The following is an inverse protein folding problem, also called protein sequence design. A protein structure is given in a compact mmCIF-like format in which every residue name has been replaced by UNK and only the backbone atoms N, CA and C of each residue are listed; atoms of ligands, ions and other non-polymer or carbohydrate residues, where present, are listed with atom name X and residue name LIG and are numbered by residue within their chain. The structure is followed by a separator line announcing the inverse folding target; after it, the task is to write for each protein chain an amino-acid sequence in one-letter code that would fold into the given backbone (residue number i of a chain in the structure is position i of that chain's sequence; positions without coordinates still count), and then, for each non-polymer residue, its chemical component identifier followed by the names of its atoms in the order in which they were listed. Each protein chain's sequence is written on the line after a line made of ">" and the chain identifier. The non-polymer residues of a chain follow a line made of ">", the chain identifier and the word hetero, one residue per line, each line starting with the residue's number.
data_IF_013401316077
#
_entry.id   IF_013401316077
#
_cell.length_a   1.000
_cell.length_b   1.000
_cell.length_c   1.000
_cell.angle_alpha   90.00
_cell.angle_beta   90.00
_cell.angle_gamma   90.00
#
_symmetry.space_group_name_H-M   'P 1'
#
loop_
_entity.id
_entity.type
_entity.pdbx_description
1 polymer ?
#
# COMPACT_ATOMS: atom_id res chain seq x y z
N UNK A 1 29.87 10.51 -18.25
CA UNK A 1 28.57 9.79 -19.09
C UNK A 1 28.28 8.40 -18.30
N UNK A 2 29.15 7.67 -17.77
CA UNK A 2 29.09 6.53 -17.11
C UNK A 2 27.99 6.63 -15.89
N UNK A 3 28.10 7.81 -15.14
CA UNK A 3 27.46 7.59 -14.11
C UNK A 3 25.73 8.59 -14.27
N UNK A 4 25.50 9.18 -15.34
CA UNK A 4 24.28 8.79 -15.93
C UNK A 4 23.54 8.09 -16.16
N UNK A 5 24.73 7.09 -17.29
CA UNK A 5 23.67 5.65 -17.10
C UNK A 5 23.21 4.70 -15.98
N UNK A 6 23.94 4.68 -14.61
CA UNK A 6 23.86 3.88 -13.70
C UNK A 6 22.26 4.69 -13.00
N UNK A 7 22.33 6.10 -12.86
CA UNK A 7 21.06 6.57 -13.00
C UNK A 7 19.57 6.12 -13.72
N UNK A 8 19.99 6.12 -14.54
CA UNK A 8 18.79 5.40 -16.06
C UNK A 8 18.22 4.30 -15.25
N UNK A 9 19.24 3.49 -14.91
CA UNK A 9 19.04 2.03 -14.58
C UNK A 9 18.21 2.07 -13.12
N UNK A 10 18.20 3.11 -12.23
CA UNK A 10 17.59 3.09 -11.27
C UNK A 10 16.37 3.05 -11.22
N UNK A 11 15.31 2.85 -10.70
CA UNK A 11 13.88 2.61 -10.89
C UNK A 11 13.26 3.91 -9.77
N UNK A 12 14.14 4.21 -8.43
CA UNK A 12 13.69 5.94 -8.03
C UNK A 12 13.75 6.41 -8.59
N UNK A 13 15.08 6.60 -9.01
CA UNK A 13 15.90 8.21 -9.65
C UNK A 13 14.47 7.78 -11.08
N UNK A 14 14.40 6.94 -11.70
CA UNK A 14 13.29 7.30 -13.31
C UNK A 14 12.08 7.66 -12.70
N UNK A 15 11.74 7.22 -11.40
CA UNK A 15 10.09 7.65 -11.14
C UNK A 15 10.11 8.94 -10.54
N UNK A 16 10.98 9.23 -9.29
CA UNK A 16 11.00 10.87 -9.04
C UNK A 16 11.27 11.33 -10.12
N UNK A 17 12.07 11.57 -11.23
CA UNK A 17 12.52 12.21 -12.50
C UNK A 17 11.27 12.69 -13.27
N UNK A 18 10.61 11.36 -13.41
CA UNK A 18 9.57 11.59 -14.71
C UNK A 18 8.33 12.60 -14.21
N UNK A 19 7.82 11.63 -13.13
CA UNK A 19 6.25 11.97 -12.41
C UNK A 19 6.67 12.82 -11.53
N UNK A 20 6.79 13.90 -11.49
CA UNK A 20 7.30 14.96 -10.50
C UNK A 20 6.24 16.09 -10.49
N UNK A 21 5.37 15.75 -11.62
CA UNK A 21 3.74 16.69 -11.30
C UNK A 21 2.94 16.01 -11.02
N UNK A 22 2.73 14.67 -10.90
CA UNK A 22 1.58 13.71 -9.72
C UNK A 22 2.02 13.74 -8.56
N UNK A 23 3.05 13.91 -8.20
CA UNK A 23 2.49 14.80 -6.33
C UNK A 23 2.50 13.51 -5.87
N UNK A 24 2.75 12.31 -6.19
CA UNK A 24 2.42 11.42 -5.42
C UNK A 24 4.07 10.44 -4.71
N UNK A 25 5.11 10.39 -5.83
CA UNK A 25 6.37 10.15 -5.53
C UNK A 25 6.98 11.27 -5.01
N UNK A 26 8.26 11.03 -4.24
CA UNK A 26 9.20 11.61 -3.87
C UNK A 26 9.64 12.67 -4.98
N UNK A 27 9.88 14.12 -4.44
CA UNK A 27 10.36 15.19 -5.69
C UNK A 27 11.98 15.28 -5.92
N UNK A 28 12.36 14.91 -7.09
CA UNK A 28 13.67 15.10 -7.35
C UNK A 28 14.17 16.15 -6.61
N UNK A 29 15.15 16.59 -6.12
CA UNK A 29 16.21 17.72 -5.67
C UNK A 29 16.89 18.05 -6.69
N UNK A 30 18.46 16.78 -6.74
CA UNK A 30 19.26 16.87 -7.85
C UNK A 30 20.03 15.72 -8.08
N UNK A 31 20.82 15.92 -8.40
CA UNK A 31 21.79 14.68 -9.07
C UNK A 31 23.51 14.98 -8.66
N UNK A 32 24.33 14.00 -8.15
CA UNK A 32 25.57 14.46 -7.71
C UNK A 32 26.70 12.93 -8.47
N UNK A 33 27.03 12.97 -9.66
CA UNK A 33 27.54 11.71 -10.21
C UNK A 33 26.55 10.49 -10.27
N UNK A 34 26.88 9.25 -9.63
CA UNK A 34 25.60 8.19 -9.04
C UNK A 34 24.71 8.13 -8.16
N UNK A 35 24.81 9.71 -7.07
CA UNK A 35 23.60 9.52 -6.38
C UNK A 35 22.87 10.68 -6.62
N UNK A 36 21.61 10.60 -6.46
CA UNK A 36 20.57 11.46 -6.47
C UNK A 36 20.12 11.95 -5.04
N UNK A 37 19.27 12.98 -4.58
CA UNK A 37 18.39 13.50 -3.72
C UNK A 37 16.75 13.81 -3.86
N UNK A 38 16.31 13.61 -3.17
CA UNK A 38 14.66 13.57 -3.39
C UNK A 38 14.33 14.37 -1.58
N UNK A 39 13.06 14.97 -2.49
CA UNK A 39 12.51 15.88 -1.30
C UNK A 39 12.73 15.02 0.51
N UNK A 40 12.86 15.36 1.55
CA UNK A 40 12.24 14.43 2.92
C UNK A 40 11.16 14.47 2.78
N UNK A 41 10.64 13.15 3.24
CA UNK A 41 9.35 13.03 3.15
C UNK A 41 9.26 12.17 5.23
N UNK A 42 8.51 12.80 6.21
CA UNK A 42 8.16 12.14 7.60
C UNK A 42 7.60 11.00 7.12
N UNK A 43 8.16 9.59 7.53
CA UNK A 43 7.70 8.07 7.30
C UNK A 43 6.50 8.17 8.28
N UNK A 44 5.11 7.62 7.69
CA UNK A 44 4.50 7.06 8.38
C UNK A 44 4.97 6.34 9.70
N UNK A 45 4.75 6.63 11.10
CA UNK A 45 5.48 5.40 11.68
C UNK A 45 4.45 4.19 12.37
N UNK A 46 6.00 2.84 11.58
CA UNK A 46 5.19 1.60 12.28
C UNK A 46 4.82 1.49 13.93
N UNK A 47 3.14 1.93 13.64
CA UNK A 47 2.89 2.15 15.56
C UNK A 47 3.73 1.01 16.42
N UNK A 48 4.09 0.83 17.26
CA UNK A 48 4.34 0.64 18.19
C UNK A 48 2.98 0.37 19.34
N UNK A 49 2.10 1.59 19.22
CA UNK A 49 0.97 1.27 20.37
C UNK A 49 -0.13 1.34 19.79
N UNK A 50 -0.07 0.22 18.36
CA UNK A 50 -1.31 -0.22 18.21
C UNK A 50 -1.47 -1.81 19.51
N UNK A 51 -0.76 -1.82 20.19
CA UNK A 51 -0.64 -3.20 20.76
C UNK A 51 -0.91 -2.34 22.86
N UNK A 52 -1.02 -1.27 22.96
CA UNK A 52 -0.84 -0.37 23.94
C UNK A 52 -1.93 -0.46 24.53
N UNK A 53 -2.30 -0.49 25.75
CA UNK A 53 -3.24 -0.31 26.62
C UNK A 53 -4.01 0.94 26.26
N UNK A 54 -3.65 2.00 26.13
CA UNK A 54 -3.33 3.65 26.25
C UNK A 54 -3.61 4.38 24.79
N UNK A 55 -3.91 3.49 24.07
CA UNK A 55 -4.29 3.92 22.10
C UNK A 55 -5.19 4.78 22.61
N UNK A 56 -5.51 6.31 22.58
CA UNK A 56 -6.58 7.12 22.51
C UNK A 56 -7.28 7.23 21.52
N UNK A 57 -8.30 7.65 21.55
CA UNK A 57 -9.56 7.94 20.62
C UNK A 57 -9.29 8.93 19.40
N UNK A 58 -8.15 9.78 20.14
CA UNK A 58 -7.71 10.96 19.28
C UNK A 58 -6.38 10.34 18.64
N UNK A 59 -5.73 9.45 18.84
CA UNK A 59 -4.64 8.81 18.19
C UNK A 59 -5.36 7.90 17.13
N UNK A 60 -6.43 7.24 17.59
CA UNK A 60 -7.32 6.07 16.31
C UNK A 60 -7.40 7.36 14.98
N UNK A 61 -8.26 8.93 15.28
CA UNK A 61 -8.26 9.49 14.48
C UNK A 61 -7.51 9.96 13.75
N UNK A 62 -6.42 10.28 14.25
CA UNK A 62 -5.37 10.30 13.69
C UNK A 62 -4.35 9.28 12.44
N UNK A 63 -4.79 7.90 12.69
CA UNK A 63 -4.64 6.83 11.95
C UNK A 63 -5.70 6.03 10.39
N UNK A 64 -7.29 6.76 11.52
CA UNK A 64 -8.28 7.35 10.04
C UNK A 64 -7.89 7.95 8.96
N UNK A 65 -7.39 9.40 9.15
CA UNK A 65 -6.79 10.40 8.70
C UNK A 65 -5.84 10.10 7.67
N UNK A 66 -4.82 9.59 8.35
CA UNK A 66 -3.69 8.33 7.76
C UNK A 66 -3.91 7.52 6.76
N UNK A 67 -5.31 6.65 6.91
CA UNK A 67 -5.99 5.56 6.02
C UNK A 67 -6.65 6.46 4.57
N UNK A 68 -7.47 7.11 5.03
CA UNK A 68 -7.95 7.85 4.07
C UNK A 68 -6.89 8.41 2.93
N UNK A 69 -6.03 9.21 3.72
CA UNK A 69 -4.67 9.57 2.32
C UNK A 69 -3.84 8.45 1.71
N UNK A 70 -3.99 7.47 2.13
CA UNK A 70 -3.49 5.68 1.75
C UNK A 70 -4.34 5.85 0.50
N UNK A 71 -5.73 5.64 0.62
CA UNK A 71 -6.63 5.01 -0.36
C UNK A 71 -6.60 6.08 -0.82
N UNK A 72 -6.93 7.55 -1.16
CA UNK A 72 -6.05 8.54 -2.15
C UNK A 72 -5.20 8.84 -3.00
N UNK A 73 -4.03 8.04 -2.51
CA UNK A 73 -2.92 7.63 -3.11
C UNK A 73 -2.83 6.34 -3.89
N UNK A 74 -4.15 5.60 -3.17
CA UNK A 74 -4.38 4.45 -4.49
C UNK A 74 -5.25 4.38 -5.79
N UNK A 75 -5.93 5.63 -5.63
CA UNK A 75 -6.73 5.92 -6.53
C UNK A 75 -6.06 6.78 -7.55
N UNK A 76 -5.09 7.27 -7.47
CA UNK A 76 -4.26 8.13 -8.07
C UNK A 76 -3.05 7.34 -8.78
N UNK A 77 -2.69 6.12 -8.11
CA UNK A 77 -1.96 4.86 -8.49
C UNK A 77 -2.50 4.12 -9.82
N UNK A 78 -4.08 4.33 -9.57
CA UNK A 78 -4.92 3.00 -10.16
C UNK A 78 -5.21 4.07 -11.39
N UNK A 79 -5.18 5.33 -11.35
CA UNK A 79 -6.22 6.31 -12.76
C UNK A 79 -5.59 7.22 -12.94
N UNK A 80 -4.57 7.67 -12.48
CA UNK A 80 -3.69 9.02 -12.30
C UNK A 80 -2.53 8.44 -13.70
N UNK A 81 -2.23 7.32 -14.09
CA UNK A 81 -1.43 6.78 -14.99
C UNK A 81 -1.56 5.92 -16.33
N UNK A 82 -1.32 6.04 -17.35
CA UNK A 82 -1.36 5.46 -18.77
C UNK A 82 -1.81 3.76 -17.99
N UNK A 83 -1.06 3.41 -17.60
CA UNK A 83 -1.66 2.11 -16.60
C UNK A 83 -1.04 2.31 -15.08
N UNK A 84 -1.95 0.85 -14.60
CA UNK A 84 -2.06 1.23 -12.95
C UNK A 84 -0.26 1.15 -12.59
N UNK A 85 0.33 1.78 -11.44
CA UNK A 85 1.46 1.37 -10.84
C UNK A 85 0.92 0.28 -9.42
N UNK A 86 1.48 -0.89 -9.31
CA UNK A 86 1.81 -1.21 -8.52
C UNK A 86 2.55 -0.82 -7.11
N UNK A 87 2.30 -1.49 -5.85
CA UNK A 87 3.61 -1.02 -4.92
C UNK A 87 3.91 -2.57 -4.53
N UNK A 88 4.66 -3.23 -5.04
CA UNK A 88 4.95 -4.26 -4.91
C UNK A 88 5.64 -4.30 -3.80
N UNK A 89 6.21 -3.90 -2.86
CA UNK A 89 6.94 -4.40 -0.97
C UNK A 89 6.76 -3.00 -0.81
N UNK A 90 5.11 -3.35 0.02
CA UNK A 90 4.01 -2.65 0.41
C UNK A 90 4.39 -2.35 2.08
N UNK A 91 5.02 -1.47 2.88
CA UNK A 91 5.28 -1.76 4.32
C UNK A 91 4.74 -0.30 4.58
N UNK A 92 3.87 0.30 5.70
CA UNK A 92 3.53 1.55 6.51
C UNK A 92 4.86 2.28 6.57
N UNK A 93 5.61 2.27 7.02
CA UNK A 93 6.91 3.24 7.10
C UNK A 93 7.61 3.56 5.19
N UNK A 94 6.66 2.84 4.10
CA UNK A 94 6.75 3.21 3.07
C UNK A 94 6.06 4.59 2.52
N UNK A 95 4.67 4.92 3.24
CA UNK A 95 4.13 5.80 3.17
C UNK A 95 4.94 6.95 4.05
N UNK A 96 4.68 8.34 3.24
CA UNK A 96 4.70 9.57 4.34
C UNK A 96 4.38 10.65 3.47
N UNK A 97 4.89 12.07 4.39
CA UNK A 97 4.18 12.94 3.90
C UNK A 97 5.40 14.14 4.64
N UNK A 98 5.54 15.55 3.45
CA UNK A 98 6.32 16.46 3.47
C UNK A 98 5.55 16.93 5.25
N UNK A 99 6.56 17.67 6.11
CA UNK A 99 6.15 18.11 7.38
C UNK A 99 4.97 18.91 7.10
N UNK A 100 3.82 18.27 8.21
CA UNK A 100 2.64 19.78 7.98
C UNK A 100 1.89 19.37 6.28
N UNK A 101 1.86 18.51 5.90
CA UNK A 101 1.72 18.22 4.36
C UNK A 101 0.38 17.25 4.28
N UNK A 102 -0.41 17.86 3.65
CA UNK A 102 -2.25 17.21 3.47
C UNK A 102 -1.81 15.94 2.36
N UNK A 103 -1.06 15.84 1.83
CA UNK A 103 -0.77 14.50 0.87
C UNK A 103 0.54 13.73 1.45
N UNK A 104 -0.14 12.37 1.00
CA UNK A 104 0.84 11.58 1.34
C UNK A 104 1.08 10.57 0.08
N UNK A 105 1.97 10.35 0.10
CA UNK A 105 3.29 10.19 -0.46
C UNK A 105 3.61 8.60 -0.47
N UNK A 106 4.51 8.04 -1.87
CA UNK A 106 4.91 6.49 -1.76
C UNK A 106 6.36 6.82 -1.67
N UNK A 107 7.16 6.60 -0.80
CA UNK A 107 8.55 6.80 -0.28
C UNK A 107 9.77 6.02 -1.35
N UNK A 108 9.28 4.47 -1.12
CA UNK A 108 10.55 3.71 -1.41
C UNK A 108 9.73 2.93 -2.67
N UNK A 109 10.57 3.30 -3.76
CA UNK A 109 10.10 3.52 -4.86
C UNK A 109 11.09 2.18 -5.46
N UNK A 110 11.64 1.27 -5.09
CA UNK A 110 12.28 0.13 -5.80
C UNK A 110 11.53 -0.75 -6.28
N UNK A 111 9.74 -0.75 -5.56
CA UNK A 111 9.00 -2.25 -5.72
C UNK A 111 7.91 -1.47 -6.39
N UNK A 112 8.22 -0.29 -6.55
CA UNK A 112 6.97 0.21 -7.60
C UNK A 112 7.13 0.35 -8.88
N UNK A 113 5.95 -0.34 -9.99
CA UNK A 113 6.13 -0.58 -11.02
C UNK A 113 4.75 -0.40 -11.89
N UNK A 114 4.89 -0.11 -12.90
CA UNK A 114 3.41 -0.36 -14.23
C UNK A 114 2.96 -1.89 -14.44
N UNK A 115 1.87 -2.00 -14.02
CA UNK A 115 1.51 -3.27 -13.83
C UNK A 115 1.80 -4.15 -14.96
N UNK A 116 2.19 -3.63 -16.42
CA UNK A 116 2.78 -4.80 -17.57
C UNK A 116 4.17 -4.72 -17.14
N UNK A 117 4.99 -4.10 -16.35
CA UNK A 117 6.09 -4.53 -16.17
C UNK A 117 6.19 -5.28 -15.19
N UNK A 118 5.60 -4.95 -13.82
CA UNK A 118 5.16 -6.49 -12.48
C UNK A 118 4.94 -7.83 -13.27
N UNK A 119 3.80 -7.77 -14.07
CA UNK A 119 3.76 -8.93 -14.73
C UNK A 119 4.95 -9.64 -15.43
N UNK A 120 5.54 -9.20 -16.10
CA UNK A 120 6.97 -9.23 -17.06
C UNK A 120 7.74 -9.73 -16.46
N UNK A 121 8.00 -9.16 -15.23
CA UNK A 121 8.70 -9.84 -13.87
C UNK A 121 8.43 -11.44 -13.27
N UNK A 122 7.43 -11.22 -13.42
CA UNK A 122 6.87 -12.81 -12.46
C UNK A 122 6.58 -13.46 -13.65
N UNK A 123 6.86 -13.18 -15.08
CA UNK A 123 6.44 -14.54 -15.82
C UNK A 123 7.67 -14.82 -16.10
N UNK A 124 8.97 -14.13 -16.04
CA UNK A 124 10.22 -14.75 -15.38
C UNK A 124 10.91 -15.51 -14.59
N UNK A 125 9.75 -15.29 -13.80
CA UNK A 125 9.85 -16.58 -12.40
C UNK A 125 9.50 -17.81 -13.28
N UNK A 126 10.97 -18.65 -13.70
CA UNK A 126 10.49 -20.06 -14.28
C UNK A 126 9.91 -20.86 -14.29
N UNK A 127 9.82 -21.13 -13.34
CA UNK A 127 9.06 -22.65 -12.71
C UNK A 127 8.05 -22.63 -11.50
N UNK A 128 6.94 -22.85 -11.61
CA UNK A 128 6.10 -22.85 -10.69
C UNK A 128 5.25 -24.46 -10.31
N UNK A 129 5.21 -24.70 -8.90
CA UNK A 129 3.81 -25.41 -8.74
C UNK A 129 2.79 -25.10 -8.62
N UNK A 130 2.73 -24.09 -7.13
CA UNK A 130 1.95 -23.01 -6.83
C UNK A 130 1.66 -22.04 -6.82
N UNK A 131 0.79 -21.35 -6.81
CA UNK A 131 0.09 -19.73 -7.15
C UNK A 131 1.15 -18.67 -6.03
N UNK A 132 1.94 -19.55 -5.22
CA UNK A 132 2.59 -18.43 -4.14
C UNK A 132 3.99 -18.53 -4.75
N UNK A 133 4.17 -19.71 -5.45
CA UNK A 133 6.10 -19.76 -6.19
C UNK A 133 5.33 -18.36 -7.20
N UNK A 134 4.65 -17.73 -7.67
CA UNK A 134 4.20 -16.63 -8.71
C UNK A 134 4.35 -15.71 -7.91
N UNK A 135 4.64 -15.44 -6.81
CA UNK A 135 4.64 -14.04 -5.98
C UNK A 135 5.71 -13.38 -6.15
N UNK A 136 5.91 -12.20 -6.42
CA UNK A 136 6.69 -11.06 -6.93
C UNK A 136 6.84 -10.00 -5.55
N UNK A 137 7.52 -10.66 -4.65
CA UNK A 137 7.53 -9.55 -3.13
C UNK A 137 5.60 -10.07 -2.47
N UNK A 138 5.03 -8.54 -2.80
CA UNK A 138 3.41 -8.37 -2.50
C UNK A 138 2.49 -8.42 -4.10
N UNK A 139 3.20 -8.21 -5.08
CA UNK A 139 2.26 -8.45 -6.47
C UNK A 139 2.28 -9.96 -6.40
N UNK A 140 1.16 -10.91 -6.61
CA UNK A 140 0.61 -12.11 -6.59
C UNK A 140 0.45 -11.86 -8.48
N UNK A 141 0.70 -13.07 -8.63
CA UNK A 141 0.49 -13.88 -9.91
C UNK A 141 -0.42 -15.52 -9.61
N UNK A 142 -0.46 -16.45 -10.69
CA UNK A 142 -0.76 -17.60 -10.94
C UNK A 142 -0.29 -18.54 -11.25
N UNK A 143 0.08 -19.82 -11.15
CA UNK A 143 0.65 -21.11 -11.68
C UNK A 143 0.03 -21.71 -12.50
N UNK A 144 -0.14 -21.46 -13.65
CA UNK A 144 -0.68 -22.19 -14.26
C UNK A 144 -0.46 -24.42 -14.42
N UNK A 145 -1.12 -24.77 -14.04
CA UNK A 145 -0.55 -26.20 -13.19
C UNK A 145 -0.20 -27.09 -15.06
N UNK A 146 -0.46 -26.58 -16.18
CA UNK A 146 -0.63 -27.35 -17.18
C UNK A 146 0.95 -27.10 -17.58
N UNK A 147 1.67 -25.60 -18.00
CA UNK A 147 2.53 -25.15 -18.55
C UNK A 147 3.50 -25.24 -17.66
N UNK A 148 3.57 -25.39 -16.25
CA UNK A 148 4.28 -24.86 -15.15
C UNK A 148 4.93 -23.69 -15.29
N UNK A 149 4.13 -22.58 -15.35
CA UNK A 149 4.81 -21.29 -15.49
C UNK A 149 3.96 -20.29 -15.01
N UNK A 150 4.26 -19.38 -14.23
CA UNK A 150 3.93 -17.98 -14.09
C UNK A 150 2.95 -17.31 -15.30
N UNK A 151 1.84 -17.04 -15.12
CA UNK A 151 0.99 -15.65 -15.78
C UNK A 151 1.75 -14.33 -16.13
N UNK A 152 1.65 -13.31 -16.83
CA UNK A 152 1.82 -12.05 -16.58
C UNK A 152 0.90 -11.43 -16.25
N UNK A 153 -0.40 -11.90 -15.77
CA UNK A 153 -1.49 -11.13 -15.01
C UNK A 153 -1.63 -11.33 -13.65
N UNK A 154 -1.26 -10.05 -13.28
CA UNK A 154 -1.33 -9.92 -11.69
C UNK A 154 -2.90 -10.04 -10.94
N UNK A 155 -3.03 -10.84 -9.74
CA UNK A 155 -4.18 -11.55 -9.50
C UNK A 155 -4.95 -10.14 -8.37
N UNK A 156 -4.00 -9.83 -7.54
CA UNK A 156 -3.85 -8.62 -6.53
C UNK A 156 -4.21 -7.24 -7.33
N UNK A 157 -4.35 -5.88 -6.69
CA UNK A 157 -4.34 -5.19 -7.03
C UNK A 157 -3.61 -4.36 -5.20
N UNK A 158 -3.17 -2.85 -5.38
CA UNK A 158 -2.88 -2.08 -4.39
C UNK A 158 -3.97 -1.91 -2.94
N UNK A 159 -5.30 -1.60 -3.39
CA UNK A 159 -6.04 -1.81 -2.10
C UNK A 159 -6.13 -3.17 -1.18
N UNK A 160 -6.46 -3.96 -2.28
CA UNK A 160 -6.10 -5.26 -1.45
C UNK A 160 -5.01 -5.21 -0.50
N UNK A 161 -4.17 -5.27 -1.07
CA UNK A 161 -2.68 -5.75 -0.42
C UNK A 161 -2.49 -4.12 0.75
N UNK A 162 -2.88 -2.92 0.72
CA UNK A 162 -2.92 -2.58 1.75
C UNK A 162 -4.25 -2.63 2.82
N UNK A 163 -5.41 -3.03 2.36
CA UNK A 163 -6.23 -3.47 3.18
C UNK A 163 -6.10 -4.91 4.07
N UNK A 164 -4.69 -5.69 3.41
CA UNK A 164 -4.07 -7.17 3.78
C UNK A 164 -3.19 -6.56 5.04
N UNK A 165 -2.02 -5.84 4.57
CA UNK A 165 -1.03 -5.88 5.37
C UNK A 165 -1.04 -4.60 6.05
N UNK A 166 -1.64 -3.21 6.12
CA UNK A 166 -1.50 -2.06 6.43
C UNK A 166 -2.67 -1.88 7.67
N UNK A 167 -4.11 -1.63 6.46
CA UNK A 167 -5.34 -1.64 7.64
C UNK A 167 -5.65 -2.65 8.93
N UNK A 168 -6.10 -4.13 8.14
CA UNK A 168 -5.54 -5.25 9.09
C UNK A 168 -4.67 -5.62 9.80
N UNK A 169 -3.71 -5.37 9.05
CA UNK A 169 -2.32 -6.36 9.41
C UNK A 169 -1.83 -7.30 9.16
N UNK A 170 -1.01 -8.13 9.77
CA UNK A 170 -0.33 -9.61 9.64
C UNK A 170 -0.05 -10.45 10.52
N UNK A 171 -0.48 -11.85 10.40
CA UNK A 171 0.09 -12.97 11.25
C UNK A 171 1.16 -13.16 11.37
N UNK A 172 2.42 -12.99 12.34
CA UNK A 172 3.53 -12.83 12.30
C UNK A 172 4.07 -15.05 12.95
N UNK A 173 2.57 -15.43 13.48
CA UNK A 173 2.46 -17.14 13.91
C UNK A 173 1.12 -17.47 13.42
N UNK A 174 1.09 -18.60 13.63
CA UNK A 174 -1.26 -19.08 14.26
C UNK A 174 -0.89 -18.14 15.14
N UNK A 175 -0.54 -17.56 16.20
CA UNK A 175 -1.28 -17.71 17.11
C UNK A 175 -0.40 -16.11 17.72
N UNK A 176 0.13 -15.31 17.05
CA UNK A 176 0.92 -14.17 17.19
C UNK A 176 -0.38 -12.97 15.52
N UNK A 177 -1.18 -11.89 15.98
CA UNK A 177 -1.64 -11.17 15.00
C UNK A 177 -1.05 -9.91 15.64
N UNK A 178 0.04 -9.20 14.68
CA UNK A 178 0.01 -7.79 14.86
C UNK A 178 -1.08 -6.86 14.24
N UNK A 179 -1.79 -6.39 14.63
CA UNK A 179 -3.05 -5.31 14.26
C UNK A 179 -2.22 -4.44 13.49
N UNK A 180 -3.25 -4.06 12.36
CA UNK A 180 -2.96 -3.38 11.25
C UNK A 180 -3.01 -2.04 11.96
N UNK A 181 -2.98 -0.61 11.14
CA UNK A 181 -3.28 0.83 11.30
C UNK A 181 -4.87 0.96 11.77
N UNK A 182 -5.54 0.59 11.23
CA UNK A 182 -7.03 0.58 11.21
C UNK A 182 -7.18 -0.52 12.56
N UNK A 183 -6.49 -1.52 13.25
CA UNK A 183 -6.79 -2.38 14.13
C UNK A 183 -6.68 -2.31 15.72
N UNK A 184 -7.75 -1.50 15.97
CA UNK A 184 -7.66 -1.20 17.62
C UNK A 184 -8.90 -1.94 18.70
N UNK A 185 -8.93 -1.11 19.44
CA UNK A 185 -10.04 -1.32 20.50
C UNK A 185 -11.17 -0.15 19.81
N UNK A 186 -10.97 0.38 19.54
CA UNK A 186 -11.94 1.46 18.72
C UNK A 186 -12.27 1.02 17.46
N UNK A 187 -11.89 -0.12 17.03
CA UNK A 187 -12.44 -0.34 15.47
C UNK A 187 -13.77 -1.32 15.61
N UNK A 188 -14.96 -0.52 15.02
CA UNK A 188 -15.77 -0.89 14.99
C UNK A 188 -16.51 -2.19 14.20
N UNK A 189 -17.11 -3.04 15.02
CA UNK A 189 -17.74 -4.25 14.15
C UNK A 189 -17.52 -4.47 12.69
N UNK A 190 -18.38 -3.19 12.04
CA UNK A 190 -18.55 -3.60 10.63
C UNK A 190 -17.36 -2.89 9.90
N UNK A 191 -16.07 -2.42 10.11
CA UNK A 191 -14.92 -1.34 9.48
C UNK A 191 -14.23 -3.08 9.55
N UNK A 192 -14.55 -3.70 10.55
CA UNK A 192 -13.39 -4.92 10.99
C UNK A 192 -13.94 -6.08 9.87
N UNK A 193 -14.94 -6.05 9.68
CA UNK A 193 -15.78 -6.84 8.44
C UNK A 193 -15.82 -6.01 7.27
N UNK A 194 -15.68 -4.94 6.61
CA UNK A 194 -15.21 -4.39 5.52
C UNK A 194 -13.68 -4.79 5.26
N UNK A 195 -12.66 -4.31 6.09
CA UNK A 195 -11.65 -4.61 6.22
C UNK A 195 -11.21 -6.19 5.62
N UNK A 196 -11.77 -6.92 6.28
CA UNK A 196 -11.39 -8.49 5.88
C UNK A 196 -12.17 -8.75 4.70
N UNK A 197 -13.20 -7.95 4.18
CA UNK A 197 -13.49 -8.59 2.85
C UNK A 197 -12.53 -7.69 1.96
N UNK A 198 -12.35 -6.22 2.05
CA UNK A 198 -11.59 -6.09 1.09
C UNK A 198 -9.47 -6.42 0.70
N UNK A 199 -9.24 -7.28 2.12
CA UNK A 199 -8.42 -7.56 2.37
C UNK A 199 -8.28 -9.65 1.38
N UNK A 200 -9.48 -9.90 1.85
CA UNK A 200 -9.53 -11.40 1.52
C UNK A 200 -11.21 -11.84 0.77
N UNK A 201 -11.13 -11.19 -0.20
CA UNK A 201 -12.97 -11.28 -0.38
C UNK A 201 -13.30 -12.79 -0.86
N UNK A 202 -12.75 -13.71 -0.99
CA UNK A 202 -13.41 -15.11 -0.75
C UNK A 202 -13.36 -15.51 0.61
N UNK A 203 -12.30 -14.85 1.05
CA UNK A 203 -11.97 -15.99 2.71
C UNK A 203 -11.81 -17.60 2.89
N UNK A 204 -11.37 -18.07 1.43
CA UNK A 204 -11.25 -19.12 1.58
C UNK A 204 -9.61 -19.99 1.79
N UNK A 205 -9.55 -20.26 2.56
CA UNK A 205 -8.28 -21.04 2.80
C UNK A 205 -7.70 -21.91 1.58
N UNK A 206 -6.41 -21.80 1.58
CA UNK A 206 -5.62 -22.37 -0.08
C UNK A 206 -6.15 -21.74 -0.73
N UNK A 207 -6.74 -20.87 -1.06
CA UNK A 207 -7.11 -19.92 -2.70
C UNK A 207 -6.36 -18.39 -2.79
N UNK A 208 -5.96 -18.30 -3.72
CA UNK A 208 -5.08 -17.25 -4.14
C UNK A 208 -5.94 -15.48 -3.69
N UNK A 209 -5.55 -15.09 -2.76
CA UNK A 209 -6.40 -14.03 -2.64
C UNK A 209 -6.19 -12.72 -3.55
N UNK A 210 -7.86 -12.31 -3.91
CA UNK A 210 -8.54 -11.72 -5.11
C UNK A 210 -8.55 -10.35 -5.05
N UNK A 211 -8.44 -9.40 -6.41
CA UNK A 211 -8.96 -7.93 -6.21
C UNK A 211 -10.42 -7.80 -5.55
N UNK A 212 -10.85 -6.84 -4.80
CA UNK A 212 -12.15 -7.02 -3.90
C UNK A 212 -13.18 -5.88 -5.10
N UNK A 213 -14.45 -6.33 -5.05
CA UNK A 213 -15.44 -6.12 -6.13
C UNK A 213 -15.44 -3.90 -5.42
N UNK A 214 -15.32 -3.49 -6.70
CA UNK A 214 -15.33 -2.26 -6.79
C UNK A 214 -16.02 -1.14 -5.37
N UNK A 215 -17.53 -1.41 -5.03
CA UNK A 215 -17.92 -1.28 -4.12
C UNK A 215 -17.64 -1.71 -2.42
N UNK A 216 -16.53 -2.61 -2.20
CA UNK A 216 -16.14 -2.70 -1.18
C UNK A 216 -15.12 -1.08 -1.12
N UNK A 217 -14.29 -0.88 -1.72
CA UNK A 217 -13.77 0.45 -1.80
C UNK A 217 -13.93 1.47 -1.44
N UNK A 218 -15.09 1.57 -2.20
CA UNK A 218 -16.14 3.00 -2.10
C UNK A 218 -16.64 2.48 -1.08
N UNK A 219 -17.40 1.56 -0.51
CA UNK A 219 -17.84 1.73 1.21
C UNK A 219 -16.69 1.62 2.71
N UNK A 220 -15.51 1.01 2.27
CA UNK A 220 -14.34 1.22 3.05
C UNK A 220 -14.18 2.99 3.21
N UNK A 221 -14.07 3.60 2.04
CA UNK A 221 -13.76 5.10 1.81
C UNK A 221 -14.93 6.19 2.87
N UNK A 222 -16.47 5.58 2.36
CA UNK A 222 -17.36 6.63 3.37
C UNK A 222 -17.34 6.17 4.46
N UNK A 223 -16.69 5.19 4.91
CA UNK A 223 -17.20 4.18 6.61
C UNK A 223 -15.81 5.23 7.55
N UNK A 224 -15.00 5.54 6.89
CA UNK A 224 -13.69 5.84 7.18
C UNK A 224 -13.95 7.67 7.14
N UNK A 225 -14.46 8.11 6.20
CA UNK A 225 -14.90 9.19 6.20
C UNK A 225 -15.26 9.79 7.43
N UNK A 226 -16.92 9.20 7.74
CA UNK A 226 -17.85 9.39 8.80
C UNK A 226 -17.13 8.91 9.95
N UNK A 227 -16.28 8.25 9.95
CA UNK A 227 -15.79 7.92 10.95
C UNK A 227 -14.53 8.78 12.03
N UNK A 228 -13.68 9.75 10.67
CA UNK A 228 -12.62 10.48 10.64
C UNK A 228 -13.38 11.69 11.52
N UNK A 229 -14.55 12.39 10.81
CA UNK A 229 -15.18 13.62 11.00
C UNK A 229 -15.94 13.51 12.44
N UNK A 230 -16.42 12.28 12.71
CA UNK A 230 -17.49 11.66 14.11
C UNK A 230 -16.16 12.41 15.11
N UNK A 231 -14.92 12.17 15.12
CA UNK A 231 -13.74 11.83 16.26
C UNK A 231 -13.24 13.37 16.41
N UNK A 232 -13.62 14.07 14.71
CA UNK A 232 -12.73 15.20 14.77
C UNK A 232 -13.77 16.40 15.71
N UNK A 233 -15.12 16.42 15.19
CA UNK A 233 -16.46 17.23 15.85
C UNK A 233 -15.96 16.82 17.80
N UNK A 234 -16.04 15.23 18.01
CA UNK A 234 -16.17 14.87 19.67
C UNK A 234 -14.46 15.90 19.84
N UNK A 235 -14.09 15.88 20.03
CA UNK A 235 -12.97 16.98 19.74
C UNK A 235 -13.04 17.98 20.04
N UNK A 236 -14.05 18.85 19.03
CA UNK A 236 -13.88 20.37 18.88
C UNK A 236 -14.77 20.45 20.53
N UNK A 237 -16.03 19.59 20.35
CA UNK A 237 -17.16 19.99 21.24
C UNK A 237 -16.28 19.98 22.55
N UNK A 238 -15.33 19.52 22.80
CA UNK A 238 -14.40 19.28 24.44
C UNK A 238 -13.58 19.75 24.95
N UNK A 239 -13.38 21.04 24.22
CA UNK A 239 -12.66 22.18 24.29
C UNK A 239 -13.43 23.28 25.23
#
# INVERSE_FOLDING_TARGET
>A
MDDLWLLLQDNEYLLSALFTDKDVFPQLLGTCGPYFAVEYLEPVPASSSLLTASDSRENWGQRLKVALQILDLLEELETGFREPFHLCDLKLRHFGSVKNGQKLKFIDLDGVLPKSVAGSLIKEIGFCDEDADCDFYDCRSKCDSTTKKCSDSISNNNLQMVCEKIFLGWRLSNTVIVPGLLMSQHTPSDLAAILRQCANPEGVEGKARAVPENDVGKRLFNVLTEMEQAVNNDFFMNE
#
